data_IF_197627492102
#
_entry.id   IF_197627492102
#
_cell.length_a   1.000
_cell.length_b   1.000
_cell.length_c   1.000
_cell.angle_alpha   90.00
_cell.angle_beta   90.00
_cell.angle_gamma   90.00
#
_symmetry.space_group_name_H-M   'P 1'
#
loop_
_entity.id
_entity.type
_entity.pdbx_description
1 polymer ?
#
# COMPACT_ATOMS: atom_id res chain seq x y z
N UNK A 1 -18.81 1.13 23.96
CA UNK A 1 -18.32 -0.15 23.17
C UNK A 1 -17.48 0.49 22.36
N UNK A 2 -16.55 -0.56 22.18
CA UNK A 2 -15.15 -0.11 21.71
C UNK A 2 -15.47 0.13 20.47
N UNK A 3 -15.00 0.89 19.65
CA UNK A 3 -15.08 1.33 17.94
C UNK A 3 -14.12 0.56 17.35
N UNK A 4 -15.13 -0.30 16.37
CA UNK A 4 -14.60 -1.18 15.28
C UNK A 4 -13.80 -0.85 14.33
N UNK A 5 -12.32 -0.89 14.43
CA UNK A 5 -11.45 -0.17 12.96
C UNK A 5 -10.92 -1.47 11.87
N UNK A 6 -11.64 -1.50 10.89
CA UNK A 6 -11.17 -1.98 9.71
C UNK A 6 -10.07 -1.69 8.77
N UNK A 7 -8.95 -2.54 8.87
CA UNK A 7 -7.34 -2.61 7.92
C UNK A 7 -7.56 -3.61 6.80
N UNK A 8 -7.60 -3.07 6.13
CA UNK A 8 -7.51 -4.10 4.48
C UNK A 8 -5.14 -3.80 3.87
N UNK A 9 -4.86 -4.83 3.91
CA UNK A 9 -3.56 -4.14 3.02
C UNK A 9 -3.13 -5.74 2.08
N UNK A 10 -3.43 -4.90 0.84
CA UNK A 10 -3.16 -5.79 -0.43
C UNK A 10 -1.79 -6.87 -0.79
N UNK A 11 -0.54 -5.66 -0.72
CA UNK A 11 0.47 -6.04 -1.18
C UNK A 11 1.79 -5.55 -0.11
N UNK A 12 2.93 -6.14 -0.10
CA UNK A 12 3.88 -5.50 0.92
C UNK A 12 4.38 -4.42 0.98
N UNK A 13 4.48 -3.60 0.33
CA UNK A 13 4.80 -2.69 -0.17
C UNK A 13 3.80 -2.05 0.94
N UNK A 14 2.70 -1.71 1.05
CA UNK A 14 1.53 -1.07 1.99
C UNK A 14 1.71 -1.31 3.27
N UNK A 15 2.17 -2.98 3.23
CA UNK A 15 2.06 -4.01 4.94
C UNK A 15 3.57 -3.16 5.21
N UNK A 16 4.55 -3.12 4.38
CA UNK A 16 5.72 -2.99 4.83
C UNK A 16 5.78 -1.43 5.89
N UNK A 17 4.85 -0.61 4.90
CA UNK A 17 5.31 0.74 5.63
C UNK A 17 3.80 1.11 6.97
N UNK A 18 2.96 0.12 7.41
CA UNK A 18 2.08 0.53 7.82
C UNK A 18 1.85 -1.00 9.13
N UNK A 19 3.21 -1.26 9.33
CA UNK A 19 3.23 -2.74 10.07
C UNK A 19 3.61 -1.77 11.26
N UNK A 20 4.06 -0.98 11.85
CA UNK A 20 3.84 -0.34 13.07
C UNK A 20 2.78 0.23 13.65
N UNK A 21 1.94 0.76 12.75
CA UNK A 21 0.38 1.00 12.95
C UNK A 21 -0.43 -0.07 12.81
N UNK A 22 -0.26 -0.63 12.36
CA UNK A 22 -1.35 -2.43 12.44
C UNK A 22 -0.62 -2.43 13.81
N UNK A 23 0.35 -2.86 14.41
CA UNK A 23 0.37 -3.66 15.59
C UNK A 23 0.07 -2.66 17.31
N UNK A 24 -0.09 -1.17 16.71
CA UNK A 24 -0.44 -0.37 17.40
C UNK A 24 -1.58 -0.53 17.48
N UNK A 25 -2.19 -0.65 16.84
CA UNK A 25 -4.03 -0.90 16.79
C UNK A 25 -4.42 -2.18 17.51
N UNK A 26 -3.38 -3.21 16.94
CA UNK A 26 -3.80 -4.39 17.30
C UNK A 26 -3.33 -5.14 19.00
N UNK A 27 -2.30 -3.75 19.31
CA UNK A 27 -2.18 -3.77 20.88
C UNK A 27 -3.10 -2.70 22.05
N UNK A 28 -3.92 -2.16 20.96
CA UNK A 28 -4.53 -1.48 21.55
C UNK A 28 -5.99 -2.25 22.48
N UNK A 29 -6.19 -1.90 23.76
CA UNK A 29 -7.27 -2.41 24.25
C UNK A 29 -8.75 -1.17 24.60
N UNK A 30 -8.50 0.18 23.48
CA UNK A 30 -9.81 0.54 23.32
C UNK A 30 -10.41 0.36 22.42
N UNK A 31 -9.85 -0.41 21.37
CA UNK A 31 -10.17 -0.33 19.93
C UNK A 31 -10.46 -2.27 19.98
N UNK A 32 -11.60 -2.64 18.84
CA UNK A 32 -11.55 -3.77 18.36
C UNK A 32 -11.34 -3.63 16.77
N UNK A 33 -9.89 -3.70 16.53
CA UNK A 33 -9.05 -4.12 15.18
C UNK A 33 -9.16 -5.23 14.22
N UNK A 34 -9.50 -5.01 13.14
CA UNK A 34 -9.59 -6.40 12.60
C UNK A 34 -8.79 -6.13 11.30
N UNK A 35 -7.97 -7.12 10.72
CA UNK A 35 -6.76 -6.92 9.45
C UNK A 35 -7.45 -7.93 8.52
N UNK A 36 -7.87 -7.44 7.56
CA UNK A 36 -7.90 -8.17 6.20
C UNK A 36 -6.30 -8.49 5.19
N UNK A 37 -6.10 -9.25 4.75
CA UNK A 37 -5.25 -9.71 4.13
C UNK A 37 -5.66 -9.91 2.48
N UNK A 38 -5.55 -9.53 1.70
CA UNK A 38 -5.74 -9.85 0.35
C UNK A 38 -4.93 -9.45 -0.54
N UNK A 39 -5.31 -9.25 -1.92
CA UNK A 39 -4.08 -8.85 -2.92
C UNK A 39 -3.11 -9.91 -3.35
N UNK A 40 -2.02 -8.94 -3.65
CA UNK A 40 -0.54 -10.00 -3.72
C UNK A 40 -0.01 -10.32 -2.50
N UNK A 41 -0.71 -10.45 -1.73
CA UNK A 41 -0.29 -10.96 -0.61
C UNK A 41 -0.52 -12.68 -0.53
N UNK A 42 -1.80 -12.95 -1.32
CA UNK A 42 -1.89 -14.19 -1.46
C UNK A 42 -1.76 -15.09 -2.43
N UNK A 43 -0.65 -14.26 -3.25
CA UNK A 43 -0.26 -15.28 -4.42
C UNK A 43 1.04 -15.75 -4.33
N UNK A 44 1.75 -16.66 -4.93
CA UNK A 44 2.81 -17.34 -4.94
C UNK A 44 3.79 -16.05 -5.87
N UNK A 45 3.38 -16.02 -7.34
CA UNK A 45 4.09 -15.30 -7.92
C UNK A 45 4.69 -14.09 -7.72
N UNK A 46 4.08 -13.91 -6.41
CA UNK A 46 3.79 -12.41 -5.83
C UNK A 46 5.12 -12.45 -4.51
N UNK A 47 5.55 -13.27 -4.22
CA UNK A 47 6.60 -14.12 -2.75
C UNK A 47 5.53 -14.40 -1.41
N UNK A 48 3.98 -14.55 -1.83
CA UNK A 48 3.22 -15.03 -1.11
C UNK A 48 3.82 -14.65 0.45
N UNK A 49 3.69 -12.90 0.24
CA UNK A 49 4.00 -12.14 1.63
C UNK A 49 3.68 -12.30 2.71
N UNK A 50 2.08 -12.73 2.63
CA UNK A 50 1.43 -13.27 4.03
C UNK A 50 2.67 -13.98 4.99
N UNK A 51 3.53 -14.51 4.66
CA UNK A 51 4.09 -15.00 5.25
C UNK A 51 4.69 -14.34 6.53
N UNK A 52 5.41 -12.83 5.87
CA UNK A 52 6.07 -11.49 6.52
C UNK A 52 4.88 -11.50 7.95
N UNK A 53 3.70 -10.97 7.41
CA UNK A 53 2.70 -11.06 8.12
C UNK A 53 2.45 -11.57 9.10
N UNK A 54 2.57 -13.37 9.17
CA UNK A 54 2.38 -14.35 9.95
C UNK A 54 3.93 -14.14 11.31
N UNK A 55 5.12 -14.49 10.67
CA UNK A 55 6.22 -14.73 10.86
C UNK A 55 6.45 -13.18 12.07
N UNK A 56 5.69 -11.50 11.62
CA UNK A 56 5.62 -10.71 12.55
C UNK A 56 4.39 -10.93 13.96
N UNK A 57 4.11 -12.40 14.12
CA UNK A 57 2.70 -12.61 14.97
C UNK A 57 1.63 -11.61 15.01
N UNK A 58 1.15 -10.97 13.66
CA UNK A 58 0.26 -10.14 13.44
C UNK A 58 -1.02 -11.03 13.53
N UNK A 59 -1.97 -10.76 14.26
CA UNK A 59 -3.29 -11.78 14.21
C UNK A 59 -3.98 -11.09 12.76
N UNK A 60 -4.42 -11.93 11.90
CA UNK A 60 -5.09 -11.78 10.97
C UNK A 60 -6.56 -12.29 11.06
N UNK A 61 -7.30 -11.40 11.32
CA UNK A 61 -9.08 -11.41 11.31
C UNK A 61 -9.54 -12.55 9.79
N UNK A 62 -9.03 -12.07 8.79
CA UNK A 62 -9.55 -12.77 7.65
C UNK A 62 -8.74 -12.77 6.57
N UNK A 63 -8.46 -13.88 5.28
CA UNK A 63 -8.28 -13.41 4.02
C UNK A 63 -8.98 -13.48 3.26
N UNK A 64 -9.03 -12.42 2.03
CA UNK A 64 -10.08 -12.97 0.82
C UNK A 64 -9.23 -12.76 -0.29
N UNK A 65 -8.99 -13.47 -1.36
CA UNK A 65 -8.53 -13.38 -2.07
C UNK A 65 -9.59 -12.61 -3.85
N UNK A 66 -8.85 -11.29 -3.89
CA UNK A 66 -10.01 -10.68 -4.84
C UNK A 66 -9.21 -10.40 -6.19
N UNK A 67 -8.19 -11.04 -6.43
CA UNK A 67 -7.12 -11.07 -8.10
C UNK A 67 -7.67 -12.21 -8.60
N UNK A 68 -8.61 -13.01 -8.46
CA UNK A 68 -8.85 -14.15 -9.70
C UNK A 68 -7.84 -14.95 -9.78
N UNK A 69 -8.09 -15.19 -11.03
CA UNK A 69 -7.15 -15.95 -12.04
C UNK A 69 -6.79 -14.79 -12.94
N UNK A 70 -5.95 -14.05 -13.36
CA UNK A 70 -5.03 -13.17 -14.26
C UNK A 70 -5.57 -13.74 -15.64
N UNK A 71 -5.58 -13.61 -16.68
CA UNK A 71 -5.80 -13.79 -18.03
C UNK A 71 -4.60 -12.63 -18.42
N UNK A 72 -4.04 -11.34 -17.90
CA UNK A 72 -3.02 -10.47 -18.19
C UNK A 72 -4.03 -9.56 -19.50
N UNK A 73 -5.00 -9.14 -19.15
CA UNK A 73 -5.95 -8.17 -20.43
C UNK A 73 -6.48 -7.42 -19.50
N UNK A 74 -7.00 -6.05 -19.72
CA UNK A 74 -7.13 -5.24 -19.25
C UNK A 74 -8.61 -5.13 -18.67
N UNK A 75 -8.99 -6.26 -18.60
CA UNK A 75 -10.27 -6.46 -17.82
C UNK A 75 -10.10 -7.08 -16.48
N UNK A 76 -8.58 -7.71 -16.35
CA UNK A 76 -8.30 -8.19 -15.04
C UNK A 76 -8.42 -7.29 -13.52
N UNK A 77 -8.70 -5.95 -14.06
CA UNK A 77 -8.74 -4.99 -13.09
C UNK A 77 -10.36 -5.24 -12.20
N UNK A 78 -11.01 -5.32 -13.24
CA UNK A 78 -12.61 -5.11 -13.10
C UNK A 78 -13.08 -6.41 -12.70
N UNK A 79 -12.38 -7.61 -12.61
CA UNK A 79 -12.92 -8.63 -12.14
C UNK A 79 -12.41 -8.59 -10.59
N UNK A 80 -11.15 -7.58 -10.17
CA UNK A 80 -10.82 -7.38 -9.07
C UNK A 80 -11.59 -6.77 -8.30
N UNK A 81 -12.24 -5.62 -8.81
CA UNK A 81 -13.22 -4.49 -8.18
C UNK A 81 -14.41 -5.13 -7.73
N UNK A 82 -15.54 -6.35 -9.13
CA UNK A 82 -16.37 -7.30 -8.79
C UNK A 82 -16.37 -8.36 -7.40
N UNK A 83 -14.68 -8.48 -7.16
CA UNK A 83 -14.72 -9.71 -6.31
C UNK A 83 -14.38 -8.53 -5.20
N UNK A 84 -14.04 -7.48 -5.00
CA UNK A 84 -13.82 -6.37 -3.88
C UNK A 84 -15.07 -6.38 -3.67
N UNK A 85 -16.20 -5.99 -4.30
CA UNK A 85 -17.80 -5.77 -3.74
C UNK A 85 -17.97 -6.87 -3.16
N UNK A 86 -17.79 -8.39 -4.18
CA UNK A 86 -18.72 -9.92 -3.79
C UNK A 86 -18.16 -10.15 -2.10
N UNK A 87 -16.80 -9.46 -2.04
CA UNK A 87 -16.50 -10.66 -0.66
C UNK A 87 -16.61 -9.50 0.14
N UNK A 88 -16.65 -8.36 0.34
CA UNK A 88 -16.12 -7.50 0.85
C UNK A 88 -17.56 -6.77 1.51
N UNK A 89 -18.57 -6.97 0.93
CA UNK A 89 -20.41 -7.01 1.51
C UNK A 89 -20.55 -7.73 2.50
N UNK A 90 -19.76 -9.08 2.35
CA UNK A 90 -20.28 -10.01 3.37
C UNK A 90 -19.23 -9.92 4.58
N UNK A 91 -18.08 -9.02 4.55
CA UNK A 91 -17.76 -8.68 5.75
C UNK A 91 -18.08 -7.67 6.39
N UNK A 92 -18.46 -6.56 5.73
CA UNK A 92 -19.08 -5.07 6.48
C UNK A 92 -20.34 -5.64 7.36
N UNK A 93 -21.25 -6.59 6.34
CA UNK A 93 -22.46 -6.81 7.33
C UNK A 93 -21.87 -7.74 8.48
N UNK A 94 -20.91 -8.28 8.45
CA UNK A 94 -20.67 -9.42 9.68
C UNK A 94 -19.88 -8.42 10.31
N UNK A 95 -18.95 -7.54 10.13
CA UNK A 95 -17.92 -6.65 11.39
C UNK A 95 -19.00 -5.92 11.50
N UNK A 96 -19.14 -4.69 10.91
CA UNK A 96 -20.34 -3.80 10.55
C UNK A 96 -19.57 -2.40 11.82
N UNK A 97 -17.90 -2.36 10.33
CA UNK A 97 -17.13 -1.60 11.40
C UNK A 97 -17.83 0.50 10.93
N UNK A 98 -16.91 0.41 12.12
CA UNK A 98 -17.20 2.16 12.85
C UNK A 98 -15.81 3.18 11.70
N UNK A 99 -14.94 2.07 11.54
CA UNK A 99 -13.80 2.78 10.51
C UNK A 99 -13.53 2.07 9.61
N UNK A 100 -12.69 2.58 8.33
CA UNK A 100 -11.99 1.76 7.59
C UNK A 100 -10.86 2.60 7.35
N UNK A 101 -9.54 1.83 7.64
CA UNK A 101 -8.02 2.64 7.40
C UNK A 101 -7.95 2.01 5.94
N UNK A 102 -7.63 3.04 4.81
CA UNK A 102 -7.08 2.74 3.73
C UNK A 102 -5.32 3.77 2.98
N UNK A 103 -4.72 2.91 2.74
CA UNK A 103 -3.75 3.42 2.52
C UNK A 103 -3.30 3.56 1.18
N UNK A 104 -2.65 4.56 0.85
CA UNK A 104 -2.16 4.74 -0.32
C UNK A 104 -3.56 5.02 -1.78
N UNK A 105 -2.83 4.35 -2.71
CA UNK A 105 -3.62 4.13 -4.17
C UNK A 105 -3.95 3.37 -4.94
N UNK A 106 -3.75 2.10 -4.30
CA UNK A 106 -3.43 0.78 -4.85
C UNK A 106 -5.08 1.07 -5.74
N UNK A 107 -5.24 0.41 -7.11
CA UNK A 107 -6.57 0.49 -7.89
C UNK A 107 -7.61 -0.75 -7.04
N UNK A 108 -7.32 -1.38 -6.14
CA UNK A 108 -7.91 -2.58 -5.30
C UNK A 108 -8.80 -1.98 -4.27
N UNK A 109 -8.13 -0.56 -3.80
CA UNK A 109 -8.73 -0.05 -3.13
C UNK A 109 -10.01 0.90 -3.39
N UNK A 110 -10.10 1.35 -4.65
CA UNK A 110 -11.17 2.32 -4.69
C UNK A 110 -12.31 1.48 -4.96
N UNK A 111 -12.71 0.47 -5.27
CA UNK A 111 -13.78 -0.39 -5.02
C UNK A 111 -14.36 -0.59 -3.52
N UNK A 112 -13.46 -0.75 -2.80
CA UNK A 112 -13.57 -0.93 -1.37
C UNK A 112 -13.77 0.55 -0.64
N UNK A 113 -13.23 1.80 -0.97
CA UNK A 113 -13.36 2.98 -0.38
C UNK A 113 -15.24 3.32 -1.40
N UNK A 114 -15.27 2.93 -2.11
CA UNK A 114 -16.67 3.14 -2.38
C UNK A 114 -17.80 2.43 -2.23
N UNK A 115 -17.36 1.12 -1.72
CA UNK A 115 -18.05 -0.14 -0.65
C UNK A 115 -18.27 0.86 0.77
N UNK A 116 -17.26 1.12 0.92
CA UNK A 116 -17.52 2.12 2.64
C UNK A 116 -18.11 3.07 2.70
N UNK A 117 -17.97 4.13 1.66
CA UNK A 117 -18.83 5.11 1.30
C UNK A 117 -20.39 4.90 1.42
N UNK A 118 -20.91 4.17 0.10
CA UNK A 118 -22.19 3.37 0.61
C UNK A 118 -22.73 2.80 1.66
N UNK A 119 -21.85 2.14 2.79
CA UNK A 119 -22.17 1.68 3.86
C UNK A 119 -21.65 2.35 5.28
N UNK A 120 -21.98 4.05 4.33
CA UNK A 120 -21.76 5.18 5.92
C UNK A 120 -20.83 4.44 6.89
N UNK A 121 -19.30 4.16 6.37
CA UNK A 121 -18.45 3.69 7.30
C UNK A 121 -17.25 4.70 7.21
N UNK A 122 -17.26 4.84 8.45
CA UNK A 122 -15.81 6.36 8.08
C UNK A 122 -14.65 5.78 7.54
N UNK A 123 -14.25 6.36 6.62
CA UNK A 123 -12.74 6.33 6.03
C UNK A 123 -11.71 7.53 6.10
N UNK A 124 -11.31 6.39 6.81
CA UNK A 124 -9.58 7.22 7.32
C UNK A 124 -8.31 6.69 6.29
N UNK A 125 -7.77 7.86 5.58
CA UNK A 125 -7.37 7.81 4.12
C UNK A 125 -6.14 8.13 4.43
N UNK A 126 -4.58 7.45 4.66
CA UNK A 126 -3.38 7.93 4.59
C UNK A 126 -2.34 7.48 3.02
N UNK A 127 -1.75 8.54 3.34
CA UNK A 127 -0.81 9.14 2.22
C UNK A 127 -1.95 9.94 1.02
N UNK A 128 -2.98 10.39 1.31
CA UNK A 128 -3.59 11.22 0.53
C UNK A 128 -3.11 12.76 -0.23
N UNK A 129 -3.53 13.42 -1.22
CA UNK A 129 -2.89 14.57 -2.03
C UNK A 129 -1.53 14.31 -2.55
N UNK A 130 -0.47 13.04 -2.38
CA UNK A 130 1.00 12.69 -3.34
C UNK A 130 0.16 12.99 -4.59
N UNK A 131 0.87 13.36 -5.67
CA UNK A 131 1.08 13.41 -6.95
C UNK A 131 1.99 12.26 -7.48
N UNK A 132 1.35 11.40 -8.59
CA UNK A 132 2.28 10.47 -8.99
C UNK A 132 2.31 10.62 -10.85
N UNK A 133 2.96 11.49 -11.42
CA UNK A 133 2.72 11.78 -12.91
C UNK A 133 2.81 10.43 -13.40
N UNK A 134 2.17 10.20 -14.90
CA UNK A 134 1.74 8.67 -15.43
C UNK A 134 1.62 8.00 -14.63
N UNK A 135 0.56 7.98 -13.96
CA UNK A 135 0.01 6.89 -13.31
C UNK A 135 -0.92 6.95 -13.27
N UNK A 136 -1.59 5.76 -13.08
CA UNK A 136 -3.16 6.07 -12.95
C UNK A 136 -3.53 5.63 -11.21
N UNK A 137 -2.69 5.37 -10.60
CA UNK A 137 -2.53 5.48 -9.12
C UNK A 137 -2.89 6.88 -8.93
N UNK A 138 -2.56 8.11 -9.67
CA UNK A 138 -2.89 9.20 -8.92
C UNK A 138 -4.48 9.54 -9.10
N UNK A 139 -4.90 9.26 -9.85
CA UNK A 139 -6.66 9.48 -10.00
C UNK A 139 -7.44 8.59 -8.98
N UNK A 140 -7.07 7.42 -8.69
CA UNK A 140 -7.32 6.52 -7.78
C UNK A 140 -7.02 7.04 -6.44
N UNK A 141 -5.94 8.07 -6.00
CA UNK A 141 -5.61 8.57 -4.64
C UNK A 141 -6.73 9.46 -4.59
N UNK A 142 -6.59 10.12 -5.32
CA UNK A 142 -7.55 11.73 -5.25
C UNK A 142 -9.24 11.20 -5.17
N UNK A 143 -9.73 10.40 -6.09
CA UNK A 143 -10.42 9.71 -5.75
C UNK A 143 -11.24 8.90 -4.54
N UNK A 144 -10.41 7.96 -3.84
CA UNK A 144 -10.00 7.72 -2.49
C UNK A 144 -9.87 8.66 -1.74
N UNK A 145 -9.52 9.63 -1.83
CA UNK A 145 -9.71 10.84 -0.78
C UNK A 145 -10.74 11.73 -0.80
N UNK A 146 -12.09 11.78 -2.01
CA UNK A 146 -12.65 12.66 -2.18
C UNK A 146 -14.16 11.84 -1.34
N UNK A 147 -14.21 10.13 -1.19
CA UNK A 147 -14.49 9.43 -0.48
C UNK A 147 -14.60 9.22 1.49
N UNK A 148 -13.49 9.71 1.26
CA UNK A 148 -12.68 9.50 2.75
C UNK A 148 -13.59 11.01 4.03
N UNK A 149 -13.33 10.98 5.10
CA UNK A 149 -13.48 11.68 6.48
C UNK A 149 -12.65 12.10 7.16
N UNK A 150 -11.75 11.84 7.22
CA UNK A 150 -10.46 11.97 7.74
C UNK A 150 -8.94 11.69 6.75
N UNK A 151 -8.02 12.47 6.94
CA UNK A 151 -6.98 12.62 5.77
C UNK A 151 -5.64 12.78 6.55
N UNK A 152 -5.01 11.34 6.34
CA UNK A 152 -3.60 11.87 7.12
C UNK A 152 -2.44 11.93 5.62
N UNK A 153 -1.85 12.85 5.99
CA UNK A 153 -0.78 13.03 5.08
C UNK A 153 0.61 13.54 4.93
N UNK A 154 1.17 13.02 4.47
CA UNK A 154 3.11 13.03 5.20
C UNK A 154 3.59 14.37 4.47
N UNK A 155 2.97 15.73 4.49
CA UNK A 155 3.36 17.03 3.98
C UNK A 155 2.58 17.79 4.25
N UNK A 156 2.70 18.93 4.34
CA UNK A 156 2.08 19.76 4.23
C UNK A 156 1.72 20.37 2.79
N UNK A 157 2.49 20.45 1.65
CA UNK A 157 2.15 20.16 0.40
C UNK A 157 1.11 19.49 0.37
N UNK A 158 0.67 17.98 0.74
CA UNK A 158 -0.08 17.38 0.36
C UNK A 158 -1.04 17.49 1.16
N UNK A 159 -1.49 18.46 2.37
CA UNK A 159 -2.01 18.87 2.84
C UNK A 159 -2.98 19.90 2.62
N UNK A 160 -1.43 20.48 1.94
CA UNK A 160 -2.91 22.00 1.05
C UNK A 160 -3.51 21.72 0.01
N UNK A 161 -2.80 20.60 -0.82
CA UNK A 161 -3.81 19.90 -2.11
C UNK A 161 -4.81 19.64 -1.78
N UNK A 162 -4.93 18.19 -0.73
CA UNK A 162 -6.22 17.59 -0.08
C UNK A 162 -7.28 18.95 0.66
N UNK A 163 -6.93 19.83 0.71
CA UNK A 163 -7.65 21.04 1.14
C UNK A 163 -8.15 22.00 0.12
N UNK A 164 -7.26 21.94 -0.95
CA UNK A 164 -8.03 22.21 -2.24
C UNK A 164 -8.59 21.60 -2.98
N UNK A 165 -8.70 20.02 -2.74
CA UNK A 165 -9.34 19.38 -3.22
C UNK A 165 -11.04 19.54 -2.69
N UNK A 166 -11.39 20.33 -1.84
CA UNK A 166 -12.29 20.27 -1.37
C UNK A 166 -12.71 19.54 0.49
N UNK A 167 -11.57 19.53 0.71
CA UNK A 167 -11.57 18.55 2.12
C UNK A 167 -11.83 19.65 3.20
N UNK A 168 -12.60 19.49 4.69
CA UNK A 168 -12.17 20.03 5.53
C UNK A 168 -10.98 20.12 6.24
N UNK A 169 -10.27 21.02 6.50
CA UNK A 169 -8.95 21.40 6.96
C UNK A 169 -8.91 20.77 8.56
N UNK A 170 -10.11 20.84 9.33
CA UNK A 170 -10.34 20.33 10.23
C UNK A 170 -9.74 19.10 10.41
N UNK A 171 -9.81 17.76 9.55
CA UNK A 171 -9.95 16.57 9.06
C UNK A 171 -8.83 16.24 8.35
N UNK A 172 -7.94 17.23 8.31
CA UNK A 172 -6.79 17.11 7.39
C UNK A 172 -5.16 17.29 8.19
N UNK A 173 -4.86 16.20 8.39
CA UNK A 173 -4.09 15.53 9.47
C UNK A 173 -2.51 15.91 8.82
N UNK A 174 -1.39 16.26 8.97
CA UNK A 174 0.37 16.15 8.78
C UNK A 174 1.04 15.66 10.31
N UNK A 175 0.97 14.40 10.22
CA UNK A 175 1.70 13.55 11.22
C UNK A 175 3.32 13.25 10.35
N UNK A 176 3.71 13.26 9.56
CA UNK A 176 4.60 13.03 8.72
C UNK A 176 4.78 11.78 8.37
N UNK A 177 5.70 10.99 7.31
CA UNK A 177 5.56 10.03 6.57
C UNK A 177 5.51 8.21 7.51
N UNK A 178 4.30 7.37 7.45
CA UNK A 178 4.91 6.16 8.39
C UNK A 178 6.23 5.16 7.25
N UNK A 179 6.29 6.11 6.57
CA UNK A 179 8.02 5.04 5.48
C UNK A 179 8.66 5.35 6.85
N UNK A 180 8.83 6.84 6.84
CA UNK A 180 10.13 7.27 8.00
C UNK A 180 10.00 6.62 9.37
N UNK A 181 8.80 6.66 9.82
CA UNK A 181 8.73 5.80 11.11
C UNK A 181 9.07 4.17 11.02
N UNK A 182 9.14 3.67 9.81
CA UNK A 182 9.27 2.71 9.38
C UNK A 182 10.48 2.15 9.59
N UNK A 183 11.59 3.42 8.63
CA UNK A 183 13.35 3.39 8.88
C UNK A 183 13.51 3.91 10.01
N UNK A 184 13.53 4.84 10.85
CA UNK A 184 13.99 4.76 11.85
C UNK A 184 14.00 3.65 13.28
N UNK A 185 12.83 2.53 13.02
CA UNK A 185 12.73 1.70 13.44
C UNK A 185 14.01 0.52 13.03
N UNK A 186 14.44 0.24 12.13
CA UNK A 186 15.20 -0.19 10.85
C UNK A 186 16.55 -0.78 12.19
N UNK A 187 16.91 -1.81 12.47
CA UNK A 187 18.34 -2.28 12.79
C UNK A 187 18.87 -2.51 11.65
N UNK A 188 19.68 -1.33 11.16
CA UNK A 188 20.59 -1.65 9.81
C UNK A 188 21.32 -2.19 10.08
N UNK A 189 21.68 -3.65 9.04
CA UNK A 189 22.92 -4.54 9.28
C UNK A 189 24.46 -3.97 9.03
N UNK A 190 25.03 -4.29 9.57
CA UNK A 190 26.79 -3.94 9.19
C UNK A 190 27.25 -4.73 7.59
N UNK A 191 27.90 -4.23 7.16
CA UNK A 191 28.34 -4.89 5.95
C UNK A 191 28.37 -6.20 5.12
N UNK A 192 29.32 -6.86 6.43
CA UNK A 192 29.86 -8.41 6.36
C UNK A 192 28.43 -9.05 6.81
N UNK A 193 27.50 -8.86 7.31
CA UNK A 193 25.70 -9.12 7.76
C UNK A 193 25.39 -8.80 6.45
N UNK A 194 25.47 -7.80 5.59
CA UNK A 194 24.64 -7.37 4.19
C UNK A 194 25.09 -8.82 3.15
N UNK A 195 26.54 -8.77 3.03
CA UNK A 195 27.05 -10.38 2.13
C UNK A 195 26.51 -11.43 2.21
N UNK A 196 26.54 -11.57 3.57
CA UNK A 196 25.88 -13.38 4.13
C UNK A 196 24.95 -12.94 3.70
N UNK A 197 23.89 -11.81 3.72
CA UNK A 197 22.55 -12.38 3.71
C UNK A 197 22.05 -12.61 2.25
N UNK A 198 22.91 -11.47 1.49
CA UNK A 198 23.11 -11.44 -0.31
C UNK A 198 23.81 -12.96 -1.17
N UNK A 199 24.11 -13.29 -0.13
CA UNK A 199 25.17 -14.53 -0.56
C UNK A 199 26.40 -13.74 -1.93
N UNK A 200 26.45 -12.55 -1.35
CA UNK A 200 27.37 -11.66 -2.61
C UNK A 200 28.70 -10.75 -2.03
N UNK A 201 29.60 -10.28 -2.38
CA UNK A 201 30.47 -9.85 -1.65
C UNK A 201 30.48 -8.53 -2.52
N UNK A 202 30.69 -7.80 -1.71
CA UNK A 202 30.16 -5.99 -2.01
C UNK A 202 31.81 -5.58 -2.62
N UNK A 203 31.41 -4.98 -3.69
CA UNK A 203 32.88 -3.68 -3.89
C UNK A 203 32.73 -2.67 -3.05
N UNK A 204 34.17 -1.95 -3.36
CA UNK A 204 34.64 -1.01 -2.73
C UNK A 204 33.22 0.54 -3.06
N UNK A 205 32.72 0.27 -4.36
CA UNK A 205 31.91 0.93 -5.08
C UNK A 205 30.57 0.17 -5.22
N UNK A 206 29.34 0.78 -4.82
CA UNK A 206 28.13 0.01 -5.18
C UNK A 206 27.10 0.64 -5.20
N UNK A 207 26.04 -0.01 -6.65
CA UNK A 207 25.13 0.78 -7.26
C UNK A 207 23.56 0.15 -6.86
N UNK A 208 23.04 0.55 -6.28
CA UNK A 208 21.48 0.11 -5.96
C UNK A 208 20.46 0.19 -7.61
N UNK A 209 20.28 -0.28 -8.42
CA UNK A 209 18.84 0.63 -9.40
C UNK A 209 17.60 -0.21 -9.47
N UNK A 210 16.67 0.51 -9.15
CA UNK A 210 15.40 0.32 -8.95
C UNK A 210 14.54 1.06 -10.23
N UNK A 211 14.18 0.26 -11.35
CA UNK A 211 13.29 1.31 -12.44
C UNK A 211 11.79 0.57 -12.53
N UNK A 212 10.98 1.87 -12.23
CA UNK A 212 9.37 1.79 -11.96
C UNK A 212 8.98 2.57 -13.38
N UNK A 213 8.26 1.04 -14.51
CA UNK A 213 7.62 1.45 -15.18
C UNK A 213 6.87 2.77 -15.21
N UNK A 214 6.04 3.47 -16.02
CA UNK A 214 4.84 4.25 -16.31
C UNK A 214 3.96 3.50 -16.46
N UNK A 215 2.68 3.38 -15.71
CA UNK A 215 1.33 2.79 -15.93
C UNK A 215 0.70 2.84 -17.05
N UNK A 216 0.71 4.60 -17.54
CA UNK A 216 0.12 4.86 -18.79
C UNK A 216 0.74 4.27 -19.77
N UNK A 217 1.22 4.50 -20.46
CA UNK A 217 2.62 3.80 -21.64
C UNK A 217 3.01 2.47 -21.83
N UNK A 218 1.89 2.14 -22.95
CA UNK A 218 2.12 0.90 -23.54
C UNK A 218 3.38 0.59 -24.14
N UNK A 219 4.30 1.33 -24.57
CA UNK A 219 5.50 1.00 -24.75
C UNK A 219 6.45 -0.25 -23.95
N UNK A 220 7.64 -0.93 -24.80
CA UNK A 220 8.05 -1.79 -24.32
C UNK A 220 9.09 -1.32 -23.60
N UNK A 221 8.87 -1.08 -22.31
CA UNK A 221 9.98 -0.96 -21.38
C UNK A 221 11.35 -1.28 -21.11
N UNK A 222 11.44 -2.60 -21.90
CA UNK A 222 12.67 -3.60 -21.74
C UNK A 222 13.54 -2.97 -22.92
N UNK A 223 13.48 -1.71 -23.73
CA UNK A 223 14.23 -0.83 -24.36
C UNK A 223 14.86 0.24 -23.39
N UNK A 224 14.01 0.39 -22.34
CA UNK A 224 14.76 1.67 -21.70
C UNK A 224 15.53 0.87 -20.32
N UNK A 225 15.12 -0.31 -19.96
CA UNK A 225 16.12 -1.28 -19.01
C UNK A 225 17.25 -1.45 -19.92
N UNK A 226 17.16 -1.89 -21.60
CA UNK A 226 18.42 -2.40 -22.16
C UNK A 226 19.53 -1.06 -22.17
N UNK A 227 18.96 -0.11 -22.55
CA UNK A 227 19.47 1.30 -22.56
C UNK A 227 20.37 1.88 -20.92
N UNK A 228 19.93 1.70 -20.16
CA UNK A 228 20.37 1.72 -19.15
C UNK A 228 21.33 1.20 -18.89
N UNK A 229 21.29 -0.49 -18.82
CA UNK A 229 22.43 -1.28 -18.48
C UNK A 229 23.35 -1.18 -19.75
N UNK A 230 23.44 -1.24 -20.37
CA UNK A 230 24.33 -1.09 -21.74
C UNK A 230 25.63 0.46 -21.18
N UNK A 231 24.28 1.46 -20.67
CA UNK A 231 25.66 2.85 -20.16
C UNK A 231 26.30 2.17 -18.89
N UNK A 232 25.72 1.23 -17.95
CA UNK A 232 26.31 1.34 -16.37
C UNK A 232 27.25 0.48 -17.09
N UNK A 233 27.30 -0.36 -18.26
CA UNK A 233 28.25 -1.58 -18.44
C UNK A 233 29.78 -0.90 -18.70
N UNK A 234 29.76 0.82 -19.30
CA UNK A 234 31.21 1.51 -19.79
C UNK A 234 31.62 1.91 -18.63
N UNK A 235 31.26 2.04 -17.26
CA UNK A 235 31.82 2.35 -15.64
C UNK A 235 32.28 1.00 -15.05
N UNK A 236 33.51 1.11 -15.50
CA UNK A 236 34.53 0.01 -14.73
C UNK A 236 34.63 -0.07 -13.43
N UNK A 237 34.74 0.69 -12.58
CA UNK A 237 34.72 0.91 -11.30
C UNK A 237 33.12 1.14 -10.44
N UNK A 238 32.03 0.21 -10.92
CA UNK A 238 31.48 0.30 -10.01
C UNK A 238 30.95 -1.29 -9.83
#
# INVERSE_FOLDING_TARGET
MKKKILFVTTSRADYGVCKNLIYLFQSSKKIKFYLIVSGTHLKENFGNTIREIKNNKIKIYKKINILGEKKNNHFDDLVVAKNTFKYFIKTFKKINPDFIIIFGDRYEMLPLAYLAYLNRTKIIHINGGEVSYGAIDESIRHSITKFSDYHFVSNEINKTRVIQMGENPKNVYNYGSLSIDAIKKIKFLNRKQIEKKLKYKLFKKNLVFTYHPETYQKKKHSLDINLILNTLKNYKDI
#
